data_IF_241492222118
#
_entry.id   IF_241492222118
#
_cell.length_a   1.000
_cell.length_b   1.000
_cell.length_c   1.000
_cell.angle_alpha   90.00
_cell.angle_beta   90.00
_cell.angle_gamma   90.00
#
_symmetry.space_group_name_H-M   'P 1'
#
loop_
_entity.id
_entity.type
_entity.pdbx_description
1 polymer ?
#
# COMPACT_ATOMS: atom_id res chain seq x y z
N UNK A 1 16.74 83.03 3.60
CA UNK A 1 15.26 83.45 3.04
C UNK A 1 14.57 81.85 3.09
N UNK A 2 14.43 81.24 4.18
CA UNK A 2 12.68 80.92 4.34
C UNK A 2 12.43 79.99 3.53
N UNK A 3 11.51 78.95 3.82
CA UNK A 3 10.66 78.56 4.90
C UNK A 3 10.12 77.07 5.19
N UNK A 4 10.51 76.48 5.98
CA UNK A 4 9.53 75.58 6.34
C UNK A 4 8.13 75.82 6.32
N UNK A 5 7.06 74.78 5.63
CA UNK A 5 6.70 74.36 7.23
C UNK A 5 5.76 72.67 6.61
N UNK A 6 5.58 72.01 7.81
CA UNK A 6 4.63 71.49 8.19
C UNK A 6 4.30 70.47 7.88
N UNK A 7 4.18 68.81 8.59
CA UNK A 7 3.53 68.11 9.38
C UNK A 7 1.82 67.84 8.27
N UNK A 8 1.97 66.20 8.24
CA UNK A 8 0.96 65.38 9.03
C UNK A 8 1.47 63.79 8.36
N UNK A 9 1.27 63.18 9.48
CA UNK A 9 0.68 61.48 9.38
C UNK A 9 -0.53 61.70 9.42
N UNK A 10 -0.81 60.57 8.57
CA UNK A 10 -2.13 59.51 9.62
C UNK A 10 -1.37 58.47 9.76
N UNK A 11 -1.24 57.64 10.74
CA UNK A 11 -3.03 56.61 11.30
C UNK A 11 -2.38 55.16 10.74
N UNK A 12 -2.10 54.57 10.97
CA UNK A 12 -2.28 53.31 11.64
C UNK A 12 -3.01 52.34 10.64
N UNK A 13 -2.56 51.29 9.68
CA UNK A 13 -3.33 50.12 9.51
C UNK A 13 -3.01 49.14 10.07
N UNK A 14 -3.31 48.61 11.00
CA UNK A 14 -2.97 47.62 11.66
C UNK A 14 -3.41 46.38 11.26
N UNK A 15 -1.98 45.82 9.85
CA UNK A 15 -2.25 44.35 9.37
C UNK A 15 -1.93 43.14 10.36
N UNK A 16 -3.05 42.49 11.26
CA UNK A 16 -2.91 41.77 11.87
C UNK A 16 -3.05 40.46 10.87
N UNK A 17 -1.98 40.35 10.58
CA UNK A 17 -1.13 38.92 9.71
C UNK A 17 -1.13 38.01 10.48
N UNK A 18 -2.15 37.05 10.42
CA UNK A 18 -2.23 36.03 11.10
C UNK A 18 -0.72 35.11 10.96
N UNK A 19 -0.07 34.93 11.99
CA UNK A 19 1.21 34.05 12.32
C UNK A 19 0.24 33.18 12.51
N UNK A 20 0.12 32.09 11.75
CA UNK A 20 -0.18 30.60 11.81
C UNK A 20 0.97 30.06 12.32
N UNK A 21 1.35 30.20 13.45
CA UNK A 21 2.59 29.44 14.76
C UNK A 21 2.86 28.29 14.18
N UNK A 22 3.99 27.80 13.79
CA UNK A 22 4.92 26.75 14.29
C UNK A 22 4.41 25.41 14.33
N UNK A 23 3.37 26.06 16.13
CA UNK A 23 2.76 24.83 17.32
C UNK A 23 1.39 24.07 16.52
N UNK A 24 0.89 24.71 15.48
CA UNK A 24 -0.04 24.45 14.66
C UNK A 24 -0.33 23.32 14.09
N UNK A 25 1.10 23.01 14.04
CA UNK A 25 1.27 21.86 13.10
C UNK A 25 1.92 20.40 13.09
N UNK A 26 2.37 20.11 14.42
CA UNK A 26 2.16 18.79 15.10
C UNK A 26 0.78 18.97 15.50
N UNK A 27 -0.64 19.15 16.10
CA UNK A 27 -1.42 19.08 16.77
C UNK A 27 -2.62 18.34 15.46
N UNK A 28 -2.02 19.23 13.69
CA UNK A 28 -2.82 19.30 12.42
C UNK A 28 -2.74 17.35 12.33
N UNK A 29 -1.11 17.16 12.50
CA UNK A 29 -0.72 16.03 11.92
C UNK A 29 -1.02 14.84 12.92
N UNK A 30 -1.32 15.52 14.15
CA UNK A 30 -1.95 14.14 15.11
C UNK A 30 -3.73 14.31 14.97
N UNK A 31 -4.16 14.83 14.74
CA UNK A 31 -5.60 14.49 14.19
C UNK A 31 -5.81 13.43 12.73
N UNK A 32 -4.62 14.08 11.85
CA UNK A 32 -4.76 13.28 11.31
C UNK A 32 -4.19 11.78 11.00
N UNK A 33 -3.84 11.48 11.92
CA UNK A 33 -3.34 10.17 12.29
C UNK A 33 -4.45 9.47 12.81
N UNK A 34 -4.81 10.08 13.73
CA UNK A 34 -6.07 9.94 15.02
C UNK A 34 -7.38 9.50 13.77
N UNK A 35 -7.45 10.27 12.97
CA UNK A 35 -8.91 10.09 11.54
C UNK A 35 -8.35 8.78 10.92
N UNK A 36 -7.16 8.43 10.36
CA UNK A 36 -6.56 7.76 9.67
C UNK A 36 -6.94 6.10 10.27
N UNK A 37 -6.27 6.31 11.56
CA UNK A 37 -6.31 5.29 12.48
C UNK A 37 -7.70 4.61 12.85
N UNK A 38 -8.80 5.71 12.98
CA UNK A 38 -9.88 5.46 13.59
C UNK A 38 -10.59 4.57 11.98
N UNK A 39 -10.47 5.56 10.35
CA UNK A 39 -10.78 4.31 9.87
C UNK A 39 -10.67 3.25 9.34
N UNK A 40 -9.23 2.94 9.97
CA UNK A 40 -8.52 1.42 10.16
C UNK A 40 -9.30 0.30 10.82
N UNK A 41 -9.62 0.73 11.86
CA UNK A 41 -10.53 0.50 13.30
C UNK A 41 -11.74 0.41 12.86
N UNK A 42 -12.57 1.26 11.88
CA UNK A 42 -14.04 1.06 11.71
C UNK A 42 -14.61 -0.07 10.34
N UNK A 43 -13.07 0.11 9.76
CA UNK A 43 -13.16 -1.00 8.67
C UNK A 43 -12.80 -2.68 8.62
N UNK A 44 -11.54 -2.56 9.73
CA UNK A 44 -10.95 -3.76 10.22
C UNK A 44 -11.10 -4.73 11.71
N UNK A 45 -11.47 -3.66 12.65
CA UNK A 45 -11.35 -3.09 13.78
C UNK A 45 -10.25 -3.84 14.17
N UNK A 46 -9.54 -4.26 15.50
CA UNK A 46 -8.44 -4.74 15.83
C UNK A 46 -7.82 -3.91 16.97
N UNK A 47 -6.67 -3.69 17.24
CA UNK A 47 -5.51 -2.63 18.41
C UNK A 47 -5.52 -1.33 17.91
N UNK A 48 -6.40 0.01 18.78
CA UNK A 48 -6.39 1.23 18.52
C UNK A 48 -4.70 1.57 18.45
N UNK A 49 -3.99 0.99 19.33
CA UNK A 49 -2.21 1.45 19.28
C UNK A 49 -1.58 1.21 17.98
N UNK A 50 -1.90 -0.12 17.57
CA UNK A 50 -1.29 -0.54 16.40
C UNK A 50 -1.87 0.28 15.32
N UNK A 51 -3.35 0.14 15.43
CA UNK A 51 -3.55 1.37 14.35
C UNK A 51 -2.99 3.00 14.11
N UNK A 52 -3.03 3.31 15.28
CA UNK A 52 -2.25 4.35 15.56
C UNK A 52 -0.74 4.38 14.58
N UNK A 53 -0.10 3.72 14.91
CA UNK A 53 1.57 3.30 14.91
C UNK A 53 0.99 3.07 12.89
N UNK A 54 0.23 2.57 12.50
CA UNK A 54 0.20 2.35 11.28
C UNK A 54 -0.13 3.70 10.67
N UNK A 55 -1.15 3.89 11.03
CA UNK A 55 -1.69 5.74 10.56
C UNK A 55 -0.40 6.49 10.50
N UNK A 56 0.74 6.57 11.77
CA UNK A 56 1.62 7.52 11.71
C UNK A 56 2.59 7.18 10.65
N UNK A 57 2.58 5.84 10.41
CA UNK A 57 3.77 5.17 8.99
C UNK A 57 3.47 5.94 7.84
N UNK A 58 1.86 5.69 7.78
CA UNK A 58 1.53 5.98 6.29
C UNK A 58 1.61 7.63 5.99
N UNK A 59 1.17 8.10 7.16
CA UNK A 59 0.79 10.22 6.72
C UNK A 59 2.56 10.61 7.52
N UNK A 60 3.39 10.21 7.84
CA UNK A 60 4.46 10.60 8.25
C UNK A 60 5.49 10.30 7.13
N UNK A 61 6.33 11.59 6.47
CA UNK A 61 7.45 10.71 5.94
C UNK A 61 8.37 10.62 6.63
N UNK A 62 8.29 10.38 7.91
CA UNK A 62 9.43 9.86 9.01
C UNK A 62 9.37 9.70 9.93
N UNK A 63 10.54 9.39 11.15
CA UNK A 63 9.88 9.46 12.61
C UNK A 63 8.92 10.32 13.14
N UNK A 64 7.77 9.65 13.71
CA UNK A 64 7.03 10.59 14.44
C UNK A 64 7.32 10.28 15.89
N UNK A 65 7.58 11.76 16.68
CA UNK A 65 7.68 11.57 17.72
C UNK A 65 6.42 11.20 18.44
N UNK A 66 6.72 10.86 19.66
CA UNK A 66 5.80 9.72 20.88
C UNK A 66 4.67 10.81 20.97
N UNK A 67 4.61 11.89 21.50
CA UNK A 67 3.87 13.26 22.01
C UNK A 67 3.10 13.86 20.54
N UNK A 68 3.53 13.31 19.72
CA UNK A 68 2.90 13.65 18.28
C UNK A 68 1.80 12.43 18.02
N UNK A 69 1.78 11.23 18.60
CA UNK A 69 1.12 10.47 18.31
C UNK A 69 -0.29 10.51 19.19
N UNK A 70 -1.61 10.26 18.23
CA UNK A 70 -2.83 10.25 19.02
C UNK A 70 -2.87 8.68 20.32
N UNK A 71 -3.66 9.47 21.13
CA UNK A 71 -4.12 8.58 22.35
C UNK A 71 -4.87 7.69 21.77
N UNK A 72 -5.17 6.20 22.33
CA UNK A 72 -6.21 5.23 21.83
C UNK A 72 -7.31 5.95 22.45
N UNK A 73 -7.77 7.33 23.07
CA UNK A 73 -8.92 7.48 23.59
C UNK A 73 -9.43 8.11 22.05
N UNK A 74 -8.45 9.00 22.09
CA UNK A 74 -8.80 10.17 20.41
C UNK A 74 -8.82 9.02 19.28
N UNK A 75 -8.00 8.18 18.81
CA UNK A 75 -8.32 7.15 17.67
C UNK A 75 -9.73 6.20 17.65
N UNK A 76 -10.19 5.81 19.35
CA UNK A 76 -11.96 5.43 19.71
C UNK A 76 -12.20 6.33 18.87
N UNK A 77 -12.64 7.64 19.65
CA UNK A 77 -13.55 9.04 19.15
C UNK A 77 -13.77 8.99 17.80
N UNK A 78 -12.15 8.69 16.50
CA UNK A 78 -12.71 8.94 15.42
C UNK A 78 -13.08 7.48 15.04
N UNK A 79 -12.73 6.38 15.46
CA UNK A 79 -13.61 5.31 14.91
C UNK A 79 -14.61 5.50 15.05
N UNK A 80 -15.59 5.77 16.28
CA UNK A 80 -17.42 5.67 16.38
C UNK A 80 -17.53 7.05 15.30
N UNK A 81 -16.94 7.94 15.47
CA UNK A 81 -17.11 9.13 14.13
C UNK A 81 -17.10 8.08 12.90
N UNK A 82 -16.43 7.93 12.12
CA UNK A 82 -16.03 7.04 10.82
C UNK A 82 -17.11 5.74 11.02
N UNK A 83 -17.66 5.03 11.72
CA UNK A 83 -18.69 4.19 11.90
C UNK A 83 -20.24 4.98 11.67
N UNK A 84 -19.94 5.94 12.48
CA UNK A 84 -21.94 6.84 12.28
C UNK A 84 -21.24 7.61 10.55
N UNK A 85 -20.24 8.45 10.24
CA UNK A 85 -20.44 8.62 9.38
C UNK A 85 -20.21 7.76 8.24
N UNK A 86 -20.03 6.51 8.15
CA UNK A 86 -20.10 5.47 7.24
C UNK A 86 -21.21 4.71 6.79
N UNK A 87 -22.46 5.59 8.07
CA UNK A 87 -23.74 5.21 7.11
C UNK A 87 -24.57 6.08 6.39
N UNK A 88 -23.58 7.56 6.53
CA UNK A 88 -23.99 8.33 5.41
C UNK A 88 -23.29 9.39 4.87
N UNK A 89 -21.70 8.78 4.10
CA UNK A 89 -21.45 9.09 3.30
C UNK A 89 -21.45 8.61 2.27
N UNK A 90 -21.07 9.68 0.68
CA UNK A 90 -21.48 9.44 -0.36
C UNK A 90 -20.40 8.23 -0.58
N UNK A 91 -20.60 6.86 -1.35
CA UNK A 91 -20.21 6.46 -2.00
C UNK A 91 -19.14 6.20 -2.89
N UNK A 92 -17.66 6.70 -2.56
CA UNK A 92 -16.47 7.22 -3.00
C UNK A 92 -15.76 6.33 -2.70
N UNK A 93 -15.81 5.04 -3.37
CA UNK A 93 -14.68 3.48 -3.30
C UNK A 93 -15.51 2.59 -2.86
N UNK A 94 -16.66 3.00 -2.03
CA UNK A 94 -17.43 1.42 -1.92
C UNK A 94 -18.42 0.96 -3.16
N UNK A 95 -18.28 0.14 -3.85
CA UNK A 95 -19.38 -0.31 -4.87
C UNK A 95 -19.10 -0.11 -6.25
N UNK A 96 -17.49 -0.54 -6.48
CA UNK A 96 -18.02 -1.33 -7.92
C UNK A 96 -18.39 -2.48 -8.37
N UNK A 97 -19.23 -2.84 -8.10
CA UNK A 97 -20.17 -4.20 -8.45
C UNK A 97 -18.72 -5.22 -8.86
N UNK A 98 -17.85 -5.86 -8.23
CA UNK A 98 -16.88 -6.89 -8.39
C UNK A 98 -15.87 -7.31 -7.16
N UNK A 99 -15.52 -8.24 -7.38
CA UNK A 99 -14.90 -8.62 -6.19
C UNK A 99 -13.10 -8.12 -5.83
N UNK A 100 -12.37 -8.13 -5.55
CA UNK A 100 -10.79 -7.86 -5.43
C UNK A 100 -9.71 -8.24 -6.61
N UNK A 101 -10.30 -9.02 -7.74
CA UNK A 101 -9.58 -9.46 -8.58
C UNK A 101 -10.06 -8.44 -9.32
N UNK A 102 -11.54 -8.36 -9.88
CA UNK A 102 -11.59 -7.01 -10.60
C UNK A 102 -11.21 -5.71 -10.50
N UNK A 103 -10.65 -5.44 -9.01
CA UNK A 103 -10.25 -4.42 -9.02
C UNK A 103 -9.06 -3.92 -8.95
N UNK A 104 -8.27 -5.47 -8.86
CA UNK A 104 -7.00 -5.69 -9.19
C UNK A 104 -6.58 -5.22 -10.69
N UNK A 105 -7.33 -6.11 -11.24
CA UNK A 105 -7.28 -6.25 -13.38
C UNK A 105 -7.82 -4.38 -13.22
N UNK A 106 -8.44 -3.74 -12.50
CA UNK A 106 -8.65 -2.34 -13.29
C UNK A 106 -7.08 -1.66 -12.95
N UNK A 107 -6.58 -1.63 -11.64
CA UNK A 107 -5.38 -1.31 -11.32
C UNK A 107 -4.07 -1.61 -12.43
N UNK A 108 -4.21 -2.71 -12.69
CA UNK A 108 -3.10 -3.19 -13.71
C UNK A 108 -3.03 -2.87 -14.79
N UNK A 109 -4.90 -2.44 -15.53
CA UNK A 109 -4.53 -2.65 -16.70
C UNK A 109 -4.55 -1.29 -17.20
N UNK A 110 -4.44 -0.03 -16.19
CA UNK A 110 -4.18 1.17 -16.39
C UNK A 110 -2.08 1.09 -17.05
N UNK A 111 -1.76 -0.11 -16.67
CA UNK A 111 -0.12 -0.15 -16.91
C UNK A 111 0.19 0.01 -18.00
N UNK A 112 -1.06 -0.52 -19.31
CA UNK A 112 -0.76 -0.45 -20.61
C UNK A 112 -0.56 0.59 -21.23
N UNK A 113 -1.29 2.24 -20.65
CA UNK A 113 -0.60 3.33 -20.81
C UNK A 113 0.35 3.91 -20.59
N UNK A 114 1.41 3.29 -19.74
CA UNK A 114 2.78 3.37 -18.88
C UNK A 114 3.79 2.99 -20.07
N UNK A 115 4.54 3.95 -21.17
CA UNK A 115 5.07 3.42 -21.84
C UNK A 115 6.74 3.77 -21.16
N UNK A 116 7.59 2.95 -21.56
CA UNK A 116 8.94 3.06 -21.14
C UNK A 116 9.90 3.29 -22.31
N UNK A 117 11.43 3.29 -21.95
CA UNK A 117 12.17 3.29 -22.64
C UNK A 117 12.53 2.12 -23.65
N UNK A 118 11.90 2.67 -24.66
CA UNK A 118 12.08 0.90 -25.59
C UNK A 118 13.52 0.25 -25.66
N UNK A 119 14.54 0.78 -25.27
CA UNK A 119 16.06 0.26 -25.16
C UNK A 119 16.42 -0.29 -24.07
N UNK A 120 15.83 -0.02 -23.05
CA UNK A 120 15.83 -0.49 -21.55
C UNK A 120 14.61 -1.64 -21.65
N UNK A 121 13.60 -1.55 -22.15
CA UNK A 121 12.32 -1.47 -21.99
C UNK A 121 11.74 -2.55 -23.27
N UNK A 122 12.32 -3.81 -23.77
CA UNK A 122 12.29 -4.28 -24.74
C UNK A 122 11.05 -4.50 -24.95
N UNK A 123 9.91 -5.08 -23.86
CA UNK A 123 8.56 -5.26 -24.12
C UNK A 123 7.61 -3.99 -24.39
N UNK A 124 8.05 -2.51 -24.18
CA UNK A 124 7.46 -1.63 -24.54
C UNK A 124 6.30 -0.48 -23.56
N UNK A 125 5.47 -1.55 -22.82
CA UNK A 125 4.78 -0.84 -21.72
C UNK A 125 5.07 -1.94 -20.20
N UNK A 126 4.10 -0.99 -18.98
CA UNK A 126 4.58 -1.48 -17.73
C UNK A 126 3.48 -2.56 -17.99
N UNK A 127 2.26 -2.75 -18.21
CA UNK A 127 1.46 -4.20 -18.14
C UNK A 127 1.84 -5.14 -18.57
N UNK A 128 2.76 -5.29 -20.26
CA UNK A 128 3.16 -6.26 -20.56
C UNK A 128 4.68 -6.82 -19.76
N UNK A 129 5.44 -5.98 -19.00
CA UNK A 129 6.43 -6.10 -18.04
C UNK A 129 5.74 -6.63 -16.93
N UNK A 130 4.52 -6.48 -16.51
CA UNK A 130 4.11 -6.81 -15.27
C UNK A 130 3.30 -8.66 -15.44
N UNK A 131 3.07 -8.33 -16.85
CA UNK A 131 2.59 -9.79 -17.05
C UNK A 131 3.61 -11.14 -17.87
N UNK A 132 4.77 -10.50 -17.56
CA UNK A 132 6.08 -11.42 -18.26
C UNK A 132 6.43 -11.63 -16.55
N UNK A 133 6.68 -10.74 -15.61
CA UNK A 133 7.19 -11.37 -14.21
C UNK A 133 6.03 -11.98 -13.70
N UNK A 134 4.66 -12.41 -13.91
CA UNK A 134 4.09 -13.05 -13.37
C UNK A 134 4.09 -14.76 -13.86
N UNK A 135 4.33 -14.61 -15.65
CA UNK A 135 4.67 -15.70 -16.08
C UNK A 135 5.78 -16.32 -15.30
N UNK A 136 7.13 -15.78 -15.25
CA UNK A 136 8.29 -16.12 -14.51
C UNK A 136 7.83 -16.70 -12.98
N UNK A 137 7.61 -15.96 -12.18
CA UNK A 137 7.28 -16.54 -11.04
C UNK A 137 5.99 -17.98 -11.14
N UNK A 138 5.00 -17.73 -11.56
CA UNK A 138 4.18 -18.86 -12.08
C UNK A 138 4.59 -20.09 -12.36
N UNK A 139 5.83 -20.21 -13.16
CA UNK A 139 7.09 -21.02 -13.43
C UNK A 139 7.31 -22.06 -12.65
N UNK A 140 7.77 -21.14 -11.67
CA UNK A 140 8.82 -21.57 -9.97
C UNK A 140 7.78 -21.94 -8.97
N UNK A 141 6.45 -21.11 -9.13
CA UNK A 141 5.46 -21.07 -7.44
C UNK A 141 4.57 -20.71 -8.23
N UNK A 142 3.39 -22.23 -8.74
CA UNK A 142 2.20 -21.65 -9.35
C UNK A 142 1.07 -21.91 -8.44
N UNK A 143 1.60 -22.39 -7.15
CA UNK A 143 0.41 -22.66 -6.02
C UNK A 143 0.63 -21.18 -5.50
N UNK A 144 1.14 -20.02 -5.66
CA UNK A 144 1.57 -19.12 -3.88
C UNK A 144 0.83 -17.78 -4.56
N UNK A 145 -0.27 -17.78 -4.13
CA UNK A 145 -1.58 -16.67 -4.69
C UNK A 145 -0.64 -15.07 -4.46
N UNK A 146 -0.37 -15.23 -3.12
CA UNK A 146 0.42 -14.14 -2.61
C UNK A 146 1.47 -13.53 -3.56
N UNK A 147 2.72 -14.08 -3.63
CA UNK A 147 3.62 -13.79 -4.88
C UNK A 147 3.20 -13.89 -5.96
N UNK A 148 2.54 -13.78 -6.89
CA UNK A 148 1.63 -13.79 -8.28
C UNK A 148 1.03 -12.73 -7.89
N UNK A 149 -0.13 -12.50 -7.19
CA UNK A 149 -0.11 -10.84 -7.16
C UNK A 149 0.63 -10.02 -6.56
N UNK A 150 1.68 -10.30 -6.04
CA UNK A 150 2.68 -9.27 -5.78
C UNK A 150 3.38 -8.95 -7.44
N UNK A 151 3.52 -10.07 -8.16
CA UNK A 151 4.15 -10.28 -9.33
C UNK A 151 3.46 -9.64 -10.13
N UNK A 152 2.08 -9.19 -10.52
CA UNK A 152 0.72 -8.74 -11.29
C UNK A 152 1.31 -7.27 -10.86
N UNK A 153 1.04 -6.74 -9.32
CA UNK A 153 0.72 -5.63 -8.90
C UNK A 153 1.68 -4.70 -9.12
N UNK A 154 3.59 -5.42 -8.65
CA UNK A 154 4.22 -4.19 -8.59
C UNK A 154 4.63 -3.01 -8.65
N UNK A 155 4.27 -2.79 -10.32
CA UNK A 155 4.14 -1.23 -10.93
C UNK A 155 2.80 -0.90 -10.74
N UNK A 156 1.95 -1.14 -10.29
CA UNK A 156 0.81 -0.34 -10.52
C UNK A 156 1.03 1.09 -10.18
N UNK A 157 1.83 1.57 -9.48
CA UNK A 157 2.04 3.10 -8.71
C UNK A 157 2.58 3.89 -9.56
N UNK A 158 3.06 3.44 -10.92
CA UNK A 158 3.86 3.96 -11.82
C UNK A 158 3.15 4.62 -12.98
N UNK A 159 1.56 4.60 -12.95
CA UNK A 159 0.22 5.02 -13.36
C UNK A 159 0.00 6.24 -12.92
N UNK A 160 0.27 6.36 -11.97
CA UNK A 160 -0.32 7.30 -10.93
C UNK A 160 1.16 8.33 -10.23
N UNK A 161 1.75 8.19 -10.01
CA UNK A 161 3.14 8.63 -9.60
C UNK A 161 4.70 8.27 -9.49
N UNK A 162 5.36 8.21 -10.79
CA UNK A 162 6.33 7.46 -11.04
C UNK A 162 7.69 7.98 -10.09
N UNK A 163 7.44 9.43 -9.41
CA UNK A 163 8.56 9.73 -8.52
C UNK A 163 8.29 8.55 -7.11
N UNK A 164 7.08 8.59 -6.70
CA UNK A 164 6.81 7.73 -5.94
C UNK A 164 6.14 6.40 -5.86
N UNK A 165 6.18 5.89 -6.80
CA UNK A 165 5.56 4.33 -7.44
C UNK A 165 5.28 3.48 -6.22
N UNK A 166 6.42 2.64 -5.40
CA UNK A 166 6.15 2.04 -4.76
C UNK A 166 4.78 2.28 -3.33
N UNK A 167 4.94 3.81 -3.15
CA UNK A 167 4.36 4.19 -1.84
C UNK A 167 2.88 4.82 -2.51
N UNK A 168 2.73 5.26 -3.81
CA UNK A 168 1.18 5.36 -4.33
C UNK A 168 0.42 3.62 -4.88
N UNK A 169 1.77 2.89 -5.12
CA UNK A 169 1.26 1.37 -5.20
C UNK A 169 0.74 0.72 -3.93
N UNK A 170 1.20 0.85 -2.98
CA UNK A 170 0.66 0.52 -1.48
C UNK A 170 -0.54 1.54 -1.09
N UNK A 171 -1.03 2.61 -1.35
CA UNK A 171 -1.93 2.90 -0.60
C UNK A 171 -3.09 2.32 -1.49
N UNK A 172 -3.00 2.21 -3.02
CA UNK A 172 -4.06 1.65 -3.76
C UNK A 172 -4.53 0.47 -3.70
N UNK A 173 -3.42 -0.61 -3.05
CA UNK A 173 -3.81 -1.72 -2.81
C UNK A 173 -4.06 -2.28 -1.78
N UNK A 174 -4.21 -1.30 -0.70
CA UNK A 174 -4.38 -1.27 0.79
C UNK A 174 -5.57 -2.08 1.43
N UNK A 175 -6.20 -2.39 0.52
CA UNK A 175 -7.48 -3.31 0.67
C UNK A 175 -7.74 -4.11 0.02
N UNK A 176 -6.67 -4.51 -0.82
CA UNK A 176 -7.15 -5.31 -2.05
C UNK A 176 -6.21 -6.80 -1.56
N UNK A 177 -4.88 -6.47 -0.93
CA UNK A 177 -3.57 -7.38 -1.37
C UNK A 177 -3.86 -7.70 0.59
N UNK A 178 -2.83 -8.80 0.77
CA UNK A 178 -2.26 -9.41 1.85
C UNK A 178 -1.29 -8.19 2.66
N UNK A 179 -1.16 -8.56 3.94
CA UNK A 179 0.34 -8.01 4.25
C UNK A 179 1.75 -8.65 4.21
N UNK A 180 1.72 -9.81 3.37
CA UNK A 180 2.60 -10.58 2.85
C UNK A 180 2.76 -10.24 1.59
N UNK A 181 1.65 -10.14 0.46
CA UNK A 181 1.90 -9.69 -0.74
C UNK A 181 2.21 -7.99 -0.47
N UNK A 182 1.78 -7.16 0.27
CA UNK A 182 2.22 -5.72 0.30
C UNK A 182 3.46 -5.74 0.82
N UNK A 183 3.95 -6.64 1.99
CA UNK A 183 5.75 -6.44 1.90
C UNK A 183 6.55 -6.91 0.64
N UNK A 184 6.17 -7.92 -0.02
CA UNK A 184 6.71 -8.08 -1.24
C UNK A 184 6.86 -6.63 -2.01
N UNK A 185 5.96 -5.83 -2.73
CA UNK A 185 6.19 -5.00 -2.97
C UNK A 185 6.81 -3.62 -2.59
N UNK A 186 6.69 -3.64 -1.22
CA UNK A 186 7.28 -2.62 -0.29
C UNK A 186 9.07 -3.12 -0.45
N UNK A 187 9.48 -4.64 -0.28
CA UNK A 187 10.61 -4.65 -0.54
C UNK A 187 11.34 -4.83 -1.44
N UNK A 188 10.91 -4.57 -2.84
CA UNK A 188 11.43 -5.18 -4.35
C UNK A 188 12.49 -4.06 -4.77
N UNK A 189 12.40 -2.85 -4.18
CA UNK A 189 13.19 -1.77 -4.60
C UNK A 189 14.39 -2.06 -3.69
N UNK A 190 14.42 -2.57 -2.38
CA UNK A 190 15.61 -3.09 -1.37
C UNK A 190 16.26 -4.11 -1.75
N UNK A 191 15.51 -4.87 -2.29
CA UNK A 191 15.76 -6.31 -3.14
C UNK A 191 16.66 -5.90 -4.23
N UNK A 192 16.53 -4.96 -5.29
CA UNK A 192 16.97 -4.74 -6.41
C UNK A 192 18.21 -4.03 -5.75
N UNK A 193 18.16 -3.59 -4.87
CA UNK A 193 19.56 -2.64 -4.04
C UNK A 193 20.31 -3.47 -3.35
N UNK A 194 19.97 -4.64 -3.03
CA UNK A 194 20.68 -5.90 -2.64
C UNK A 194 21.22 -6.31 -3.77
N UNK A 195 21.18 -6.78 -4.35
CA UNK A 195 21.43 -7.32 -6.10
C UNK A 195 22.49 -6.39 -6.74
N UNK A 196 22.17 -5.07 -6.56
CA UNK A 196 23.13 -4.32 -7.10
C UNK A 196 24.21 -3.54 -6.05
N UNK A 197 24.35 -4.27 -5.37
CA UNK A 197 25.76 -4.30 -4.44
C UNK A 197 25.38 -3.16 -3.08
N UNK A 198 24.36 -2.31 -3.47
CA UNK A 198 24.63 -1.12 -2.51
C UNK A 198 23.86 -0.87 -1.57
N UNK A 199 23.17 -2.26 -0.76
CA UNK A 199 22.32 -2.36 0.12
C UNK A 199 23.35 -2.26 1.78
N UNK A 200 23.45 -1.39 2.64
CA UNK A 200 24.00 -1.64 3.83
C UNK A 200 23.87 -3.10 4.44
N UNK A 201 25.32 -3.26 4.98
CA UNK A 201 25.37 -4.40 5.90
C UNK A 201 24.26 -4.89 6.40
N UNK A 202 24.00 -4.18 7.46
CA UNK A 202 22.87 -4.09 8.78
C UNK A 202 21.20 -4.24 7.83
N UNK A 203 21.30 -3.56 6.67
CA UNK A 203 20.20 -3.83 5.52
C UNK A 203 20.12 -5.20 5.46
N UNK A 204 20.88 -5.76 4.95
CA UNK A 204 20.99 -6.33 4.13
C UNK A 204 20.78 -7.61 5.03
N UNK A 205 21.16 -8.18 6.19
CA UNK A 205 21.59 -8.91 7.58
C UNK A 205 19.86 -9.44 7.61
N UNK A 206 19.41 -7.84 8.01
CA UNK A 206 17.83 -8.14 8.63
C UNK A 206 16.78 -8.61 7.14
N UNK A 207 17.00 -8.26 5.83
CA UNK A 207 16.16 -9.07 4.84
C UNK A 207 16.66 -9.95 4.88
N UNK A 208 17.84 -10.49 4.79
CA UNK A 208 17.84 -12.30 4.66
C UNK A 208 17.36 -13.00 5.41
N UNK A 209 17.28 -12.64 6.84
CA UNK A 209 16.34 -12.68 8.27
C UNK A 209 15.32 -12.77 8.30
N UNK A 210 14.08 -12.05 6.88
CA UNK A 210 12.73 -12.02 7.12
C UNK A 210 12.48 -13.32 6.34
N UNK A 211 11.29 -14.32 6.69
CA UNK A 211 10.73 -15.66 6.35
C UNK A 211 10.25 -15.40 5.03
N UNK A 212 9.78 -14.64 4.56
CA UNK A 212 9.65 -14.36 2.66
C UNK A 212 10.73 -13.45 1.81
N UNK A 213 11.81 -14.04 2.32
CA UNK A 213 13.27 -12.97 1.66
C UNK A 213 13.43 -14.34 0.36
N UNK A 214 12.96 -15.48 0.52
CA UNK A 214 13.48 -16.49 -1.00
C UNK A 214 12.02 -16.14 -1.85
N UNK A 215 11.12 -15.67 -1.31
CA UNK A 215 9.68 -15.20 -2.50
C UNK A 215 10.35 -13.85 -2.80
N UNK A 216 10.72 -12.94 -1.71
CA UNK A 216 11.48 -11.93 -2.51
C UNK A 216 12.26 -12.02 -3.84
N UNK A 217 13.63 -12.50 -3.61
CA UNK A 217 14.29 -12.83 -4.25
C UNK A 217 13.99 -13.81 -5.34
N UNK A 218 13.30 -14.34 -5.49
CA UNK A 218 12.01 -15.02 -6.94
C UNK A 218 11.79 -13.75 -7.19
N UNK A 219 10.68 -12.99 -6.88
CA UNK A 219 9.99 -11.68 -7.30
C UNK A 219 10.73 -10.42 -7.52
N UNK A 220 12.19 -10.49 -7.46
CA UNK A 220 13.25 -9.80 -7.76
C UNK A 220 14.02 -9.87 -8.84
N UNK A 221 14.26 -11.60 -8.95
CA UNK A 221 14.85 -12.46 -10.31
C UNK A 221 13.78 -12.36 -10.99
N UNK A 222 13.00 -12.40 -11.15
CA UNK A 222 11.63 -12.23 -12.06
C UNK A 222 11.58 -11.02 -12.24
N UNK A 223 11.26 -10.07 -12.20
CA UNK A 223 11.27 -9.03 -12.42
C UNK A 223 12.88 -8.12 -13.19
N UNK A 224 13.31 -8.63 -12.87
CA UNK A 224 14.97 -8.25 -13.29
C UNK A 224 14.97 -9.08 -14.73
N UNK A 225 14.30 -10.13 -15.00
CA UNK A 225 14.16 -10.92 -15.70
C UNK A 225 12.99 -10.46 -17.09
N UNK A 226 12.26 -10.16 -16.23
CA UNK A 226 10.95 -9.70 -17.04
C UNK A 226 10.74 -8.85 -18.10
N UNK A 227 12.16 -8.37 -18.64
CA UNK A 227 12.48 -7.36 -19.69
C UNK A 227 12.88 -8.13 -21.23
N UNK A 228 11.72 -9.10 -21.74
CA UNK A 228 11.67 -9.57 -23.15
C UNK A 228 11.18 -9.15 -23.71
N UNK A 229 11.64 -8.68 -25.14
CA UNK A 229 10.33 -8.41 -26.45
C UNK A 229 9.50 -9.96 -26.79
N UNK A 230 8.41 -9.78 -26.78
CA UNK A 230 7.38 -10.88 -27.02
C UNK A 230 7.85 -11.99 -26.15
N UNK A 231 7.68 -11.97 -24.95
CA UNK A 231 7.69 -13.13 -23.96
C UNK A 231 6.18 -13.74 -23.99
N UNK A 232 6.38 -14.95 -24.09
CA UNK A 232 5.36 -15.95 -23.85
C UNK A 232 4.49 -15.28 -22.30
N UNK A 233 3.75 -14.56 -22.43
CA UNK A 233 3.01 -14.06 -20.98
C UNK A 233 1.54 -13.85 -21.14
N UNK A 234 1.11 -14.54 -20.02
CA UNK A 234 -0.86 -14.91 -20.16
C UNK A 234 -1.26 -13.57 -20.16
N UNK A 235 -2.61 -12.96 -20.85
CA UNK A 235 -2.96 -12.13 -21.06
C UNK A 235 -3.91 -11.51 -19.13
N UNK A 236 -4.19 -10.33 -19.25
CA UNK A 236 -4.48 -9.93 -17.88
C UNK A 236 -5.73 -10.59 -17.54
N UNK A 237 -6.44 -10.93 -18.29
CA UNK A 237 -7.49 -12.04 -18.22
C UNK A 237 -7.39 -13.56 -17.38
N UNK A 238 -6.67 -13.76 -18.17
CA UNK A 238 -5.98 -15.32 -17.49
C UNK A 238 -5.09 -15.28 -16.48
N UNK A 239 -4.18 -14.25 -16.37
CA UNK A 239 -3.79 -14.11 -14.72
C UNK A 239 -4.60 -13.89 -13.78
N UNK A 240 -5.58 -13.16 -14.08
CA UNK A 240 -6.74 -12.39 -13.28
C UNK A 240 -7.40 -14.23 -12.98
N UNK A 241 -7.69 -15.00 -13.67
CA UNK A 241 -8.38 -16.04 -13.65
C UNK A 241 -7.92 -16.96 -12.92
N UNK A 242 -6.65 -17.21 -12.70
CA UNK A 242 -5.54 -18.19 -12.07
C UNK A 242 -5.56 -17.63 -10.69
N UNK A 243 -5.59 -16.32 -10.61
CA UNK A 243 -5.43 -15.80 -8.87
C UNK A 243 -6.80 -16.16 -8.09
N UNK A 244 -7.94 -15.74 -9.13
CA UNK A 244 -8.95 -16.26 -8.32
C UNK A 244 -9.64 -17.82 -7.85
N UNK A 245 -8.93 -18.72 -8.68
CA UNK A 245 -8.96 -20.05 -8.55
C UNK A 245 -8.02 -20.25 -7.60
N UNK A 246 -7.13 -20.05 -6.96
CA UNK A 246 -5.89 -19.91 -6.23
C UNK A 246 -6.38 -19.83 -4.56
N UNK A 247 -7.13 -18.57 -4.86
CA UNK A 247 -7.98 -17.99 -3.57
C UNK A 247 -9.08 -18.67 -3.61
N UNK A 248 -9.81 -19.39 -4.29
CA UNK A 248 -11.00 -20.47 -3.57
C UNK A 248 -10.41 -21.56 -3.13
N UNK A 249 -9.44 -22.05 -3.79
CA UNK A 249 -9.16 -23.55 -3.43
C UNK A 249 -8.00 -23.11 -1.64
N UNK A 250 -7.65 -22.26 -1.52
CA UNK A 250 -7.20 -21.51 0.00
C UNK A 250 -8.46 -21.74 0.94
N UNK A 251 -9.49 -21.11 0.35
CA UNK A 251 -10.73 -20.43 1.38
C UNK A 251 -10.92 -22.08 1.49
N UNK A 252 -11.14 -22.95 0.88
CA UNK A 252 -12.32 -24.34 0.67
C UNK A 252 -10.90 -25.33 1.59
N UNK A 253 -9.65 -25.16 1.44
CA UNK A 253 -9.21 -26.27 2.61
C UNK A 253 -9.22 -25.67 3.93
N UNK A 254 -9.22 -24.15 4.10
CA UNK A 254 -9.30 -23.37 5.37
C UNK A 254 -10.67 -23.37 5.87
N UNK A 255 -11.78 -24.28 5.49
CA UNK A 255 -13.33 -24.65 5.69
C UNK A 255 -13.31 -26.11 5.96
N UNK A 256 -12.22 -27.52 5.45
CA UNK A 256 -12.23 -28.56 5.42
C UNK A 256 -11.65 -28.54 6.47
N UNK A 257 -10.63 -27.96 7.27
CA UNK A 257 -9.84 -28.30 8.64
C UNK A 257 -10.82 -27.80 9.91
N UNK A 258 -12.07 -26.79 9.83
CA UNK A 258 -12.63 -26.61 10.73
C UNK A 258 -13.77 -27.58 11.01
N UNK A 259 -13.59 -28.49 10.32
CA UNK A 259 -14.99 -29.68 9.93
C UNK A 259 -14.82 -30.71 10.92
N UNK A 260 -13.04 -31.16 10.98
CA UNK A 260 -12.64 -32.21 11.70
C UNK A 260 -12.26 -32.39 13.08
N UNK A 261 -12.00 -30.79 13.45
CA UNK A 261 -11.60 -30.68 14.94
C UNK A 261 -13.35 -31.15 15.54
N UNK A 262 -14.22 -30.09 15.47
CA UNK A 262 -15.70 -30.63 15.87
C UNK A 262 -16.39 -32.22 15.39
N UNK A 263 -15.82 -33.30 15.16
CA UNK A 263 -15.93 -34.65 15.33
C UNK A 263 -15.35 -34.98 16.13
N UNK A 264 -14.34 -34.72 16.43
CA UNK A 264 -13.60 -35.28 17.83
C UNK A 264 -13.80 -35.44 19.10
N UNK A 265 -14.69 -34.03 19.39
CA UNK A 265 -14.98 -33.65 20.50
C UNK A 265 -16.67 -34.71 20.70
N UNK A 266 -17.12 -35.05 19.86
CA UNK A 266 -18.03 -35.82 20.94
C UNK A 266 -18.44 -37.29 20.79
N UNK A 267 -16.96 -37.90 20.87
CA UNK A 267 -16.67 -39.41 21.35
C UNK A 267 -16.17 -39.67 23.40
N UNK A 268 -16.38 -38.23 23.61
CA UNK A 268 -15.56 -38.41 25.02
C UNK A 268 -16.66 -38.42 26.17
N UNK A 269 -17.73 -38.30 25.64
CA UNK A 269 -19.29 -37.51 26.96
C UNK A 269 -20.26 -38.71 27.20
N UNK A 270 -19.66 -40.32 26.62
CA UNK A 270 -20.51 -41.37 27.13
C UNK A 270 -20.09 -42.42 27.76
#
# INVERSE_FOLDING_TARGET
MSDTPTDSAPAGDDDEGSSSTAADRPDKLRLRIAGEAGRMLADRGGDARRAGFRAARSLGRGWVPPQHLPDTGEIRRETERAMVQGSDAPAGRAGLPGDRFDRIAELVRVLGAVKRDPVKYPEGDALEHSLQVFARVSEECPWDEELLTAALVHDVGLAIDRANAVAVALCELADLVTDRTRWLVEMLPVATALHAGTLGHRARHRLEEHPDYDSLRLLESADRRGHVRSGEAPTLEEAIAMLRALDGDDAADAAGDQNDDDAHRSDDDA
#
